data_IF_212390454790
#
_entry.id   IF_212390454790
#
_cell.length_a   1.000
_cell.length_b   1.000
_cell.length_c   1.000
_cell.angle_alpha   90.00
_cell.angle_beta   90.00
_cell.angle_gamma   90.00
#
_symmetry.space_group_name_H-M   'P 1'
#
loop_
_entity.id
_entity.type
_entity.pdbx_description
1 polymer ?
#
# COMPACT_ATOMS: atom_id res chain seq x y z
N UNK A 1 -14.05 20.85 -3.54
CA UNK A 1 -14.26 19.25 -4.50
C UNK A 1 -13.13 19.55 -5.62
N UNK A 2 -12.90 20.01 -6.74
CA UNK A 2 -11.58 20.03 -7.84
C UNK A 2 -10.31 20.23 -7.25
N UNK A 3 -10.12 21.82 -6.18
CA UNK A 3 -8.73 21.13 -5.56
C UNK A 3 -8.30 20.08 -5.33
N UNK A 4 -9.32 18.89 -4.34
CA UNK A 4 -8.64 18.35 -3.47
C UNK A 4 -8.40 16.71 -5.01
N UNK A 5 -9.41 16.84 -5.77
CA UNK A 5 -9.26 15.31 -6.90
C UNK A 5 -7.99 16.20 -7.49
N UNK A 6 -7.36 17.41 -8.52
CA UNK A 6 -6.35 17.81 -8.80
C UNK A 6 -5.09 17.76 -8.15
N UNK A 7 -5.02 17.40 -6.24
CA UNK A 7 -3.94 17.26 -5.99
C UNK A 7 -3.66 16.02 -4.86
N UNK A 8 -4.57 15.26 -5.19
CA UNK A 8 -4.90 13.82 -5.14
C UNK A 8 -4.51 13.01 -6.04
N UNK A 9 -4.86 13.56 -7.58
CA UNK A 9 -4.74 12.77 -9.21
C UNK A 9 -3.98 11.21 -9.24
N UNK A 10 -2.30 11.92 -8.76
CA UNK A 10 -1.50 10.62 -8.63
C UNK A 10 -2.27 9.62 -8.18
N UNK A 11 -2.90 9.35 -6.99
CA UNK A 11 -3.01 8.23 -5.81
C UNK A 11 -5.01 7.78 -7.03
N UNK A 12 -5.12 8.28 -7.77
CA UNK A 12 -6.64 7.80 -8.54
C UNK A 12 -5.99 7.55 -9.72
N UNK A 13 -5.48 8.01 -10.52
CA UNK A 13 -5.58 8.14 -11.80
C UNK A 13 -4.31 6.95 -11.94
N UNK A 14 -4.79 5.73 -13.10
CA UNK A 14 -3.20 4.72 -13.44
C UNK A 14 -3.05 4.00 -12.48
N UNK A 15 -3.61 3.87 -10.80
CA UNK A 15 -3.58 2.96 -9.66
C UNK A 15 -4.33 1.78 -9.66
N UNK A 16 -4.01 0.67 -9.38
CA UNK A 16 -4.66 -0.18 -8.79
C UNK A 16 -5.46 -0.25 -7.48
N UNK A 17 -5.62 -1.61 -6.81
CA UNK A 17 -6.36 -1.62 -5.62
C UNK A 17 -5.14 -2.68 -4.97
N UNK A 18 -4.52 -2.15 -4.09
CA UNK A 18 -3.36 -2.67 -3.61
C UNK A 18 -3.55 -4.45 -2.60
N UNK A 19 -2.64 -5.23 -2.44
CA UNK A 19 -2.94 -6.12 -2.09
C UNK A 19 -3.61 -6.54 -0.88
N UNK A 20 -3.62 -5.31 0.22
CA UNK A 20 -4.55 -5.06 1.56
C UNK A 20 -5.06 -4.23 1.09
N UNK A 21 -6.79 -4.26 1.93
CA UNK A 21 -7.81 -3.51 2.11
C UNK A 21 -8.34 -3.21 2.99
N UNK A 22 -8.74 -2.02 3.35
CA UNK A 22 -9.23 -1.58 4.69
C UNK A 22 -8.45 -2.24 5.98
N UNK A 23 -7.65 -1.67 6.10
CA UNK A 23 -7.17 -1.30 8.12
C UNK A 23 -8.22 -1.57 9.16
N UNK A 24 -8.44 -0.17 9.08
CA UNK A 24 -9.44 0.68 9.79
C UNK A 24 -10.44 0.98 9.84
N UNK A 25 -11.52 0.35 8.74
CA UNK A 25 -12.70 0.65 8.47
C UNK A 25 -12.49 2.29 7.77
N UNK A 26 -11.84 3.14 7.84
CA UNK A 26 -12.02 4.47 7.48
C UNK A 26 -10.53 4.42 6.35
N UNK A 27 -9.31 3.69 6.12
CA UNK A 27 -8.52 3.47 5.26
C UNK A 27 -8.81 2.80 3.92
N UNK A 28 -8.91 3.45 2.74
CA UNK A 28 -8.51 2.56 1.56
C UNK A 28 -7.39 2.92 1.10
N UNK A 29 -6.47 1.49 0.30
CA UNK A 29 -5.52 1.73 -0.52
C UNK A 29 -6.02 1.59 -1.94
N UNK A 30 -5.06 1.94 -2.47
CA UNK A 30 -4.43 2.44 -4.34
C UNK A 30 -3.05 1.92 -4.42
N UNK A 31 -2.49 1.88 -5.00
CA UNK A 31 -1.04 1.70 -5.88
C UNK A 31 -0.78 1.55 -6.95
N UNK A 32 0.18 2.02 -7.32
CA UNK A 32 1.39 2.15 -8.60
C UNK A 32 2.08 1.17 -8.34
N UNK A 33 2.59 0.67 -9.35
CA UNK A 33 3.39 -0.19 -9.88
C UNK A 33 4.85 0.12 -10.68
N UNK A 34 5.75 0.54 -10.96
CA UNK A 34 7.00 1.04 -11.96
C UNK A 34 7.51 -0.25 -12.56
N UNK A 35 6.93 -1.25 -11.95
CA UNK A 35 8.00 -2.91 -12.66
C UNK A 35 7.14 -3.11 -14.25
N UNK A 36 8.05 -3.19 -15.31
CA UNK A 36 7.65 -3.33 -16.45
C UNK A 36 6.78 -4.59 -16.49
N UNK A 37 7.73 -5.86 -15.54
CA UNK A 37 7.56 -7.31 -16.15
C UNK A 37 6.33 -7.31 -15.44
N UNK A 38 5.59 -7.29 -14.70
CA UNK A 38 3.88 -7.21 -14.35
C UNK A 38 2.87 -7.47 -15.28
N UNK A 39 2.37 -8.82 -15.08
CA UNK A 39 1.25 -8.66 -16.55
C UNK A 39 -0.06 -7.48 -16.07
N UNK A 40 -0.16 -6.54 -16.41
CA UNK A 40 -0.98 -5.24 -16.77
C UNK A 40 -2.55 -5.65 -16.59
N UNK A 41 -2.74 -7.04 -16.93
CA UNK A 41 -4.68 -7.40 -16.25
C UNK A 41 -4.57 -7.81 -15.04
N UNK A 42 -3.62 -7.58 -13.73
CA UNK A 42 -3.54 -7.91 -12.84
C UNK A 42 -4.83 -7.01 -12.15
N UNK A 43 -5.82 -8.03 -11.21
CA UNK A 43 -6.57 -7.24 -10.49
C UNK A 43 -6.10 -6.13 -9.18
N UNK A 44 -5.08 -6.61 -8.99
CA UNK A 44 -4.27 -5.93 -7.21
C UNK A 44 -3.11 -5.86 -8.05
N UNK A 45 -2.12 -4.84 -6.94
CA UNK A 45 -0.82 -4.60 -7.52
C UNK A 45 0.42 -5.74 -6.34
N UNK A 46 0.89 -6.00 -6.40
CA UNK A 46 2.10 -6.66 -5.24
C UNK A 46 2.37 -5.65 -4.87
N UNK A 47 2.96 -5.63 -3.61
CA UNK A 47 3.96 -5.03 -2.55
C UNK A 47 5.43 -5.74 -2.41
N UNK A 48 6.04 -4.98 -3.60
CA UNK A 48 7.50 -4.99 -3.83
C UNK A 48 8.32 -3.73 -3.47
N UNK A 49 9.09 -3.70 -2.77
CA UNK A 49 9.86 -2.97 -2.13
C UNK A 49 10.66 -2.05 -3.07
N UNK A 50 10.83 -0.35 -3.16
CA UNK A 50 11.31 -0.09 -4.64
C UNK A 50 10.44 -0.01 -5.74
N UNK A 51 9.64 -0.64 -6.13
CA UNK A 51 8.66 -0.80 -7.13
C UNK A 51 7.05 -0.45 -6.70
N UNK A 52 6.48 -0.74 -5.61
CA UNK A 52 4.97 -0.25 -5.36
C UNK A 52 5.32 0.69 -4.73
N UNK A 53 4.48 2.00 -4.94
CA UNK A 53 3.83 3.00 -4.12
C UNK A 53 2.50 2.72 -3.35
N UNK A 54 2.77 2.92 -2.21
CA UNK A 54 1.40 2.57 -2.04
C UNK A 54 0.65 3.90 -1.85
N UNK A 55 -0.72 4.19 -2.03
CA UNK A 55 -1.53 5.75 -1.33
C UNK A 55 -2.78 5.10 -0.35
N UNK A 56 -2.27 5.96 0.98
CA UNK A 56 -3.57 5.01 2.16
C UNK A 56 -4.34 6.65 1.97
N UNK A 57 -5.77 6.15 1.70
CA UNK A 57 -6.55 7.50 1.72
C UNK A 57 -7.78 7.06 2.95
N UNK A 58 -6.75 8.44 3.98
CA UNK A 58 -7.78 8.56 5.25
C UNK A 58 -9.14 9.40 5.43
N UNK A 59 -10.05 8.63 5.56
CA UNK A 59 -11.28 9.19 4.73
C UNK A 59 -11.89 10.09 6.14
N UNK A 60 -11.48 9.92 7.55
CA UNK A 60 -11.74 10.44 8.45
C UNK A 60 -10.46 11.04 9.53
N UNK A 61 -10.66 12.43 9.97
CA UNK A 61 -9.87 13.21 11.04
C UNK A 61 -9.81 11.53 11.97
N UNK A 62 -8.20 11.24 12.33
CA UNK A 62 -7.69 10.59 13.58
C UNK A 62 -7.92 10.90 14.25
N UNK A 63 -8.46 10.75 15.87
CA UNK A 63 -8.69 11.08 16.54
C UNK A 63 -7.30 10.83 17.60
N UNK A 64 -6.47 9.75 17.44
CA UNK A 64 -5.39 9.25 17.88
C UNK A 64 -4.12 9.25 17.11
N UNK A 65 -3.55 8.21 17.46
CA UNK A 65 -2.11 7.96 16.01
C UNK A 65 -2.66 7.15 15.64
N UNK A 66 -2.52 7.13 14.07
CA UNK A 66 -2.88 6.29 13.32
C UNK A 66 -1.94 5.09 13.11
N UNK A 67 -2.63 4.15 13.10
CA UNK A 67 -1.45 3.09 13.07
C UNK A 67 -2.55 2.31 11.79
N UNK A 68 -1.22 2.16 10.33
CA UNK A 68 -1.57 1.32 9.08
C UNK A 68 -1.00 -0.37 9.35
N UNK A 69 -1.49 -0.95 9.94
CA UNK A 69 -1.38 -2.35 10.34
C UNK A 69 -0.86 -3.16 9.13
N UNK A 70 -1.13 -3.04 7.94
CA UNK A 70 -0.61 -4.09 6.98
C UNK A 70 0.98 -3.52 6.38
N UNK A 71 1.22 -2.36 6.71
CA UNK A 71 2.05 -1.52 6.23
C UNK A 71 3.30 -2.07 6.91
N UNK A 72 4.32 -2.52 6.55
CA UNK A 72 5.51 -2.62 7.23
C UNK A 72 6.56 -1.95 6.46
N UNK A 73 7.55 -1.07 7.38
CA UNK A 73 7.85 -0.14 6.49
C UNK A 73 9.31 -0.83 7.00
N UNK A 74 10.40 0.26 6.24
CA UNK A 74 12.23 -0.20 6.26
C UNK A 74 12.58 0.90 6.42
N UNK A 75 14.00 1.35 6.66
CA UNK A 75 14.87 2.42 7.10
C UNK A 75 14.56 2.93 5.74
N UNK A 76 14.26 2.85 4.57
CA UNK A 76 14.22 3.26 3.26
C UNK A 76 12.88 3.81 3.36
N UNK A 77 11.78 3.81 3.72
CA UNK A 77 10.39 3.91 3.88
C UNK A 77 10.59 5.20 3.71
N UNK A 78 9.77 5.83 2.75
CA UNK A 78 9.49 7.39 2.70
C UNK A 78 8.12 7.57 2.68
N UNK A 79 7.10 8.20 3.86
CA UNK A 79 5.93 8.87 3.72
C UNK A 79 5.35 10.31 3.49
N UNK A 80 5.01 10.85 2.62
CA UNK A 80 4.72 12.26 1.83
C UNK A 80 3.07 12.38 2.05
N UNK A 81 2.79 13.25 2.99
CA UNK A 81 1.27 13.71 2.80
C UNK A 81 0.62 14.67 1.41
N UNK A 82 -0.01 13.93 1.17
CA UNK A 82 -0.25 14.47 -0.57
C UNK A 82 -0.84 15.48 -0.43
N UNK A 83 -0.38 16.79 -1.49
CA UNK A 83 -1.14 18.27 -1.86
C UNK A 83 -0.23 18.81 -0.92
N UNK A 84 0.48 18.44 0.13
CA UNK A 84 2.18 19.18 0.81
C UNK A 84 3.11 18.80 0.60
N UNK A 85 3.73 19.83 0.69
CA UNK A 85 5.74 19.34 0.70
C UNK A 85 6.28 18.37 2.38
N UNK A 86 5.09 18.29 2.79
CA UNK A 86 5.72 17.56 4.15
C UNK A 86 5.98 15.88 3.71
N UNK A 87 6.82 15.30 4.24
CA UNK A 87 7.05 13.93 4.15
C UNK A 87 8.31 13.58 5.43
N UNK A 88 8.05 12.00 5.83
CA UNK A 88 8.95 11.77 7.34
C UNK A 88 9.24 10.40 6.98
N UNK A 89 10.68 9.71 7.29
CA UNK A 89 11.01 8.32 7.27
C UNK A 89 10.57 7.70 8.84
N UNK A 90 9.84 6.84 8.73
CA UNK A 90 9.50 5.94 9.96
C UNK A 90 10.41 4.73 10.90
N UNK A 91 11.47 4.74 9.69
CA UNK A 91 12.51 3.67 10.11
C UNK A 91 12.06 2.31 10.01
N UNK A 92 12.81 1.52 10.20
CA UNK A 92 11.92 0.05 9.86
C UNK A 92 10.71 -0.26 11.10
N UNK A 93 9.69 -0.80 10.78
CA UNK A 93 8.81 -1.39 11.65
C UNK A 93 7.94 -2.46 10.82
N UNK A 94 7.03 -3.05 12.02
CA UNK A 94 6.32 -4.44 11.29
C UNK A 94 4.77 -3.57 11.07
N UNK A 95 4.66 -2.40 11.55
CA UNK A 95 3.26 -1.57 10.94
C UNK A 95 3.95 -0.22 11.08
N UNK A 96 3.07 0.73 10.08
CA UNK A 96 3.39 1.64 9.95
C UNK A 96 2.27 2.86 10.92
N UNK A 97 3.53 3.37 12.12
CA UNK A 97 2.47 4.69 12.90
C UNK A 97 3.03 5.89 12.65
N UNK A 98 1.81 6.49 12.83
CA UNK A 98 1.83 8.56 12.17
C UNK A 98 1.50 8.77 13.65
N UNK A 99 2.32 9.07 14.89
CA UNK A 99 2.27 10.15 15.64
C UNK A 99 0.92 11.27 15.39
N UNK A 100 -0.08 11.56 16.18
CA UNK A 100 -1.07 12.55 15.83
C UNK A 100 -0.31 13.66 15.67
N UNK A 101 0.40 14.20 16.69
CA UNK A 101 1.14 15.82 16.63
C UNK A 101 1.76 15.47 15.40
N UNK A 102 2.35 14.70 14.76
CA UNK A 102 3.23 14.73 14.07
C UNK A 102 2.60 14.58 12.13
N UNK A 103 1.30 14.62 12.04
CA UNK A 103 0.16 15.07 11.23
C UNK A 103 0.17 16.74 10.61
N UNK A 104 0.76 17.45 9.90
CA UNK A 104 0.44 18.52 9.37
C UNK A 104 -0.47 19.10 8.97
N UNK A 105 -1.73 19.11 9.87
CA UNK A 105 -2.76 19.68 10.14
C UNK A 105 -2.70 21.16 9.47
N UNK A 106 -2.10 22.07 9.47
CA UNK A 106 -1.92 22.94 9.33
C UNK A 106 -1.60 23.07 7.41
N UNK A 107 -1.51 22.54 6.84
CA UNK A 107 -0.80 22.09 5.50
C UNK A 107 -1.71 21.22 4.80
N UNK A 108 -2.33 20.73 5.54
CA UNK A 108 -3.56 19.82 4.66
C UNK A 108 -4.44 20.52 4.05
N UNK A 109 -4.85 20.15 3.02
CA UNK A 109 -6.06 20.87 2.32
C UNK A 109 -7.24 20.72 3.22
N UNK A 110 -7.24 19.42 3.89
CA UNK A 110 -8.36 19.24 4.50
C UNK A 110 -8.26 18.49 5.64
N UNK A 111 -8.80 18.63 6.43
CA UNK A 111 -9.01 17.73 7.86
C UNK A 111 -9.36 16.36 8.00
N UNK A 112 -10.35 16.54 6.95
CA UNK A 112 -11.58 15.26 7.31
C UNK A 112 -10.72 14.04 6.23
N UNK A 113 -10.29 14.31 5.15
CA UNK A 113 -9.56 13.45 4.62
C UNK A 113 -8.25 13.77 4.52
N UNK A 114 -7.34 12.52 3.98
CA UNK A 114 -5.84 12.71 3.43
C UNK A 114 -5.26 11.69 2.88
N UNK A 115 -4.58 12.23 2.15
CA UNK A 115 -3.88 10.72 1.26
C UNK A 115 -2.18 10.91 1.36
N UNK A 116 -1.70 9.28 1.84
CA UNK A 116 -0.51 9.59 2.33
C UNK A 116 0.31 8.76 0.85
N UNK A 117 1.42 9.27 0.32
CA UNK A 117 2.10 8.78 -0.75
C UNK A 117 3.27 7.86 0.00
N UNK A 118 3.23 6.67 -0.30
CA UNK A 118 4.26 5.43 0.77
C UNK A 118 4.98 5.03 -0.13
N UNK A 119 6.50 5.31 -0.11
CA UNK A 119 7.16 4.96 -0.93
C UNK A 119 8.27 3.62 -0.15
N UNK A 120 8.71 2.70 -0.87
CA UNK A 120 9.99 1.58 -0.22
C UNK A 120 9.69 1.10 1.14
N UNK A 121 8.06 0.61 1.15
CA UNK A 121 7.62 -0.23 2.11
C UNK A 121 7.96 -1.69 1.96
N UNK A 122 8.31 -2.39 3.03
CA UNK A 122 8.96 -3.56 2.47
C UNK A 122 7.98 -4.49 1.62
N UNK A 123 8.94 -5.60 1.16
CA UNK A 123 8.23 -6.37 0.49
C UNK A 123 6.90 -7.41 1.14
N UNK A 124 6.12 -7.62 0.39
CA UNK A 124 4.94 -8.31 1.07
C UNK A 124 4.56 -9.67 0.35
N UNK A 125 4.21 -10.77 0.68
CA UNK A 125 3.92 -11.79 -0.53
C UNK A 125 2.39 -12.05 0.03
N UNK A 126 0.99 -11.62 -0.86
CA UNK A 126 -0.44 -12.26 -0.24
C UNK A 126 -0.49 -13.02 -1.19
N UNK A 127 -0.48 -14.57 -0.08
CA UNK A 127 -1.20 -15.65 -1.07
C UNK A 127 -2.52 -15.96 -0.66
N UNK A 128 -3.44 -16.18 -2.06
CA UNK A 128 -4.84 -15.89 -1.66
C UNK A 128 -4.62 -17.30 -0.89
N UNK A 129 -5.41 -17.37 0.06
CA UNK A 129 -6.01 -18.53 0.57
C UNK A 129 -5.75 -20.08 -0.11
N UNK A 130 -4.63 -20.71 -0.35
CA UNK A 130 -4.89 -22.17 -0.58
C UNK A 130 -5.59 -22.82 0.62
N UNK A 131 -7.10 -23.31 0.46
CA UNK A 131 -8.05 -24.14 1.22
C UNK A 131 -6.88 -25.54 1.76
N UNK A 132 -6.66 -25.15 2.98
CA UNK A 132 -6.36 -26.51 3.62
C UNK A 132 -6.39 -28.05 3.86
N UNK A 133 -5.57 -28.13 2.60
CA UNK A 133 -5.99 -29.62 2.20
C UNK A 133 -4.39 -30.44 2.78
N UNK A 134 -4.64 -30.84 3.59
CA UNK A 134 -3.49 -31.84 4.17
C UNK A 134 -2.71 -32.64 2.96
N UNK A 135 -1.61 -31.94 2.50
CA UNK A 135 -0.57 -33.06 1.11
C UNK A 135 0.82 -32.72 1.83
N UNK A 136 1.03 -33.93 2.97
CA UNK A 136 2.57 -34.01 2.86
C UNK A 136 3.52 -34.38 2.04
N UNK A 137 4.10 -33.21 1.23
CA UNK A 137 5.23 -33.51 0.22
C UNK A 137 6.74 -32.97 0.61
N UNK A 138 7.65 -33.85 0.65
CA UNK A 138 8.98 -33.15 1.13
C UNK A 138 9.58 -32.88 -0.09
N UNK A 139 10.35 -31.75 -0.70
CA UNK A 139 11.28 -31.42 -1.14
C UNK A 139 11.75 -29.74 -0.90
N UNK A 140 12.57 -29.46 -0.66
CA UNK A 140 13.89 -28.25 -0.86
C UNK A 140 14.39 -28.49 -2.30
N UNK A 141 14.32 -27.08 -2.83
CA UNK A 141 14.91 -26.51 -3.25
C UNK A 141 14.82 -25.57 -4.09
N UNK A 142 15.58 -24.11 -4.22
CA UNK A 142 14.81 -23.11 -5.06
C UNK A 142 14.40 -23.23 -6.62
N UNK A 143 13.26 -22.86 -7.02
CA UNK A 143 12.99 -22.14 -8.44
C UNK A 143 12.26 -20.94 -8.67
N UNK A 144 12.35 -20.21 -9.48
CA UNK A 144 11.20 -19.03 -9.23
C UNK A 144 9.62 -19.75 -9.91
N UNK A 145 8.72 -19.56 -9.18
CA UNK A 145 7.44 -20.30 -9.41
C UNK A 145 6.48 -19.86 -10.38
N UNK A 146 6.52 -20.16 -11.61
CA UNK A 146 6.01 -20.04 -13.09
C UNK A 146 4.50 -19.54 -12.57
N UNK A 147 4.10 -18.54 -13.11
CA UNK A 147 2.65 -17.85 -12.89
C UNK A 147 1.98 -18.95 -13.90
N UNK A 148 1.46 -19.83 -14.29
CA UNK A 148 1.21 -20.67 -14.87
C UNK A 148 -0.49 -21.39 -14.78
N UNK A 149 -0.76 -20.89 -13.74
CA UNK A 149 -2.20 -21.08 -12.60
C UNK A 149 -3.30 -20.19 -13.12
N UNK A 150 -3.04 -19.20 -13.95
CA UNK A 150 -4.06 -18.35 -14.37
C UNK A 150 -4.62 -18.28 -15.02
N UNK A 151 -4.17 -19.57 -16.24
CA UNK A 151 -5.60 -19.61 -17.40
C UNK A 151 -6.00 -20.57 -17.16
N UNK A 152 -7.22 -21.27 -16.96
CA UNK A 152 -7.92 -22.48 -17.35
C UNK A 152 -9.07 -22.43 -16.50
N UNK A 153 -10.16 -21.33 -17.57
CA UNK A 153 -11.67 -20.77 -17.06
C UNK A 153 -11.92 -20.33 -18.21
N UNK A 154 -12.00 -20.78 -19.30
CA UNK A 154 -13.08 -20.97 -20.62
C UNK A 154 -13.13 -21.87 -21.36
#
# INVERSE_FOLDING_TARGET
MFRFLSSNSEALYGTKPWIHQNDTGNVWYTSRVSSVDLPKNRLFNPQIEGETTIYAWVLDMPTMDLELKNVKTTDETKVTFLGTDVSFKPGSQSTLLIKFDNIPWRHLLRNDVMVLKIENAASQMRVPHKGDHRGKSRTNARKFVDFRWAYDAL
#
